data_IF_018456070172
#
_entry.id   IF_018456070172
#
_cell.length_a   1.000
_cell.length_b   1.000
_cell.length_c   1.000
_cell.angle_alpha   90.00
_cell.angle_beta   90.00
_cell.angle_gamma   90.00
#
_symmetry.space_group_name_H-M   'P 1'
#
loop_
_entity.id
_entity.type
_entity.pdbx_description
1 polymer ?
#
# COMPACT_ATOMS: atom_id res chain seq x y z
N UNK A 1 9.08 -16.56 14.65
CA UNK A 1 10.20 -15.93 13.54
C UNK A 1 9.53 -14.44 12.86
N UNK A 2 9.62 -13.68 12.57
CA UNK A 2 8.97 -12.73 11.69
C UNK A 2 9.91 -12.85 10.21
N UNK A 3 8.98 -12.63 9.69
CA UNK A 3 9.44 -12.60 7.60
C UNK A 3 8.66 -11.11 7.12
N UNK A 4 9.11 -9.84 6.93
CA UNK A 4 8.88 -9.33 6.07
C UNK A 4 9.28 -9.30 4.71
N UNK A 5 8.12 -9.01 3.75
CA UNK A 5 8.01 -9.22 2.71
C UNK A 5 7.82 -8.31 2.12
N UNK A 6 7.94 -6.83 1.38
CA UNK A 6 8.03 -6.26 1.10
C UNK A 6 8.08 -6.53 -0.53
N UNK A 7 6.98 -5.82 -1.62
CA UNK A 7 6.63 -5.83 -3.34
C UNK A 7 7.86 -4.88 -3.26
N UNK A 8 8.86 -5.00 -3.65
CA UNK A 8 9.92 -4.03 -4.38
C UNK A 8 9.19 -3.43 -5.65
N UNK A 9 8.37 -3.70 -5.90
CA UNK A 9 7.77 -2.71 -7.14
C UNK A 9 6.99 -1.17 -6.72
N UNK A 10 7.04 -1.19 -5.02
CA UNK A 10 5.80 -0.22 -4.99
C UNK A 10 7.26 0.37 -4.25
N UNK A 11 7.31 1.81 -3.94
CA UNK A 11 8.18 3.16 -3.22
C UNK A 11 7.58 2.97 -1.90
N UNK A 12 6.15 2.79 -1.41
CA UNK A 12 5.83 3.22 -0.77
C UNK A 12 5.55 2.00 0.50
N UNK A 13 5.62 0.62 -0.17
CA UNK A 13 5.50 -0.60 0.37
C UNK A 13 6.67 -0.62 1.08
N UNK A 14 7.89 -0.48 -0.02
CA UNK A 14 9.40 -1.23 0.48
C UNK A 14 9.57 -0.31 1.56
N UNK A 15 9.51 1.00 1.66
CA UNK A 15 9.85 2.48 2.72
C UNK A 15 9.05 2.26 3.81
N UNK A 16 8.04 1.70 3.86
CA UNK A 16 7.42 1.51 5.44
C UNK A 16 7.87 0.51 6.12
N UNK A 17 8.42 -0.68 4.94
CA UNK A 17 9.03 -2.38 5.52
C UNK A 17 10.33 -1.73 6.20
N UNK A 18 10.78 -0.66 5.59
CA UNK A 18 12.27 0.06 6.52
C UNK A 18 12.12 0.55 7.78
N UNK A 19 10.73 1.22 8.24
CA UNK A 19 10.20 1.29 9.63
C UNK A 19 9.73 0.31 9.82
N UNK A 20 9.01 -0.31 9.95
CA UNK A 20 8.70 -1.85 10.63
C UNK A 20 9.63 -2.44 10.99
N UNK A 21 10.46 -2.51 10.00
CA UNK A 21 12.32 -3.42 10.15
C UNK A 21 13.05 -2.62 12.13
N UNK A 22 12.99 -1.25 11.45
CA UNK A 22 13.45 -0.88 12.86
C UNK A 22 12.84 -1.04 13.45
N UNK A 23 11.35 -0.36 14.03
CA UNK A 23 10.84 -0.23 15.11
C UNK A 23 10.62 -1.82 15.83
N UNK A 24 10.29 -2.90 15.03
CA UNK A 24 10.26 -4.47 14.86
C UNK A 24 11.86 -4.67 16.02
N UNK A 25 13.17 -4.34 15.40
CA UNK A 25 14.38 -4.70 15.94
C UNK A 25 14.49 -3.59 16.96
N UNK A 26 14.05 -2.63 17.37
CA UNK A 26 14.06 -1.62 18.40
C UNK A 26 13.02 -2.35 19.47
N UNK A 27 12.37 -3.13 19.33
CA UNK A 27 11.68 -3.96 20.54
C UNK A 27 12.56 -5.27 20.51
N UNK A 28 13.71 -5.11 19.93
CA UNK A 28 14.38 -6.53 20.01
C UNK A 28 14.06 -8.16 19.67
N UNK A 29 13.11 -8.02 18.80
CA UNK A 29 12.46 -9.16 17.59
C UNK A 29 13.50 -9.83 16.91
N UNK A 30 13.14 -11.17 16.80
CA UNK A 30 13.76 -11.44 15.19
C UNK A 30 13.40 -11.49 14.06
N UNK A 31 14.08 -10.67 13.17
CA UNK A 31 13.40 -10.67 11.67
C UNK A 31 14.10 -10.73 10.81
N UNK A 32 13.94 -11.39 9.15
CA UNK A 32 14.36 -11.87 8.67
C UNK A 32 13.07 -10.62 7.52
N UNK A 33 14.45 -10.19 6.41
CA UNK A 33 13.61 -9.56 5.00
C UNK A 33 13.79 -10.76 4.02
N UNK A 34 12.88 -10.63 3.08
CA UNK A 34 12.84 -11.17 2.13
C UNK A 34 11.45 -10.65 0.72
N UNK A 35 11.83 -10.64 -0.41
CA UNK A 35 10.99 -10.26 -1.40
C UNK A 35 11.09 -10.55 -3.02
N UNK A 36 10.68 -10.90 -3.87
CA UNK A 36 10.54 -11.45 -5.00
C UNK A 36 11.38 -10.05 -5.69
N UNK A 37 12.08 -9.06 -4.96
CA UNK A 37 13.09 -7.83 -5.35
C UNK A 37 12.06 -6.99 -6.86
N UNK A 38 12.63 -6.02 -7.48
CA UNK A 38 12.18 -4.87 -7.67
C UNK A 38 13.13 -3.56 -7.69
N UNK A 39 12.78 -2.27 -8.24
CA UNK A 39 13.32 -1.47 -8.85
C UNK A 39 13.35 -0.69 -7.23
N UNK A 40 12.91 -0.90 -6.19
CA UNK A 40 13.23 -0.58 -4.87
C UNK A 40 13.81 -1.34 -4.08
N UNK A 41 14.23 -2.69 -4.19
CA UNK A 41 14.87 -3.39 -3.70
C UNK A 41 16.28 -2.79 -3.00
N UNK A 42 17.07 -1.54 -3.81
CA UNK A 42 17.77 -0.62 -2.94
C UNK A 42 17.87 0.33 -1.65
N UNK A 43 16.67 0.44 -1.59
CA UNK A 43 16.33 0.81 -0.17
C UNK A 43 16.50 0.06 1.17
N UNK A 44 16.65 -0.95 0.13
CA UNK A 44 16.81 -2.36 1.93
C UNK A 44 18.39 -2.07 1.90
N UNK A 45 19.02 -2.59 0.82
CA UNK A 45 20.40 -2.08 0.87
C UNK A 45 21.22 -0.94 1.21
N UNK A 46 20.77 0.26 0.78
CA UNK A 46 20.96 1.54 1.41
C UNK A 46 20.89 2.05 2.88
N UNK A 47 19.93 1.00 3.30
CA UNK A 47 19.44 1.43 4.54
C UNK A 47 20.36 0.02 5.44
N UNK A 48 21.23 -0.79 4.97
CA UNK A 48 21.96 -1.95 5.09
C UNK A 48 21.30 -3.03 5.82
N UNK A 49 20.11 -3.39 5.34
CA UNK A 49 19.19 -4.48 5.75
C UNK A 49 19.52 -5.70 5.33
N UNK A 50 20.20 -6.98 5.84
CA UNK A 50 20.15 -7.95 4.32
C UNK A 50 18.79 -8.60 4.31
N UNK A 51 18.64 -8.78 3.05
CA UNK A 51 17.67 -9.79 2.84
C UNK A 51 17.89 -10.99 1.87
N UNK A 52 16.75 -11.88 1.53
CA UNK A 52 16.71 -12.60 0.40
C UNK A 52 15.69 -12.34 -0.45
N UNK A 53 16.12 -13.01 -1.77
CA UNK A 53 15.48 -12.66 -3.12
C UNK A 53 14.95 -14.30 -2.97
N UNK A 54 13.38 -14.26 -3.27
CA UNK A 54 12.57 -15.24 -3.42
C UNK A 54 11.96 -16.01 -4.79
N UNK A 55 12.18 -16.51 -5.57
CA UNK A 55 12.22 -17.39 -6.63
C UNK A 55 13.16 -16.26 -7.76
N UNK A 56 12.55 -16.76 -9.34
CA UNK A 56 12.99 -16.16 -10.38
C UNK A 56 13.29 -14.20 -10.10
N UNK A 57 13.43 -13.68 -9.57
CA UNK A 57 13.14 -12.35 -9.43
C UNK A 57 12.49 -11.28 -10.06
N UNK A 58 12.23 -10.36 -9.82
CA UNK A 58 10.87 -9.43 -10.63
C UNK A 58 11.77 -8.23 -11.35
N UNK A 59 11.63 -8.50 -12.43
CA UNK A 59 12.43 -7.72 -13.47
C UNK A 59 11.77 -6.07 -13.55
N UNK A 60 12.70 -5.21 -13.56
CA UNK A 60 11.98 -3.52 -13.56
C UNK A 60 10.46 -3.53 -14.88
N UNK A 61 10.98 -4.40 -15.90
CA UNK A 61 9.77 -4.24 -16.88
C UNK A 61 8.50 -4.89 -16.02
N UNK A 62 8.99 -6.40 -15.57
CA UNK A 62 7.82 -6.96 -14.88
C UNK A 62 7.31 -6.48 -13.80
N UNK A 63 8.11 -5.45 -12.99
CA UNK A 63 6.98 -4.74 -12.06
C UNK A 63 6.55 -3.16 -12.31
N UNK A 64 6.95 -2.53 -13.57
CA UNK A 64 6.25 -1.75 -14.04
C UNK A 64 4.72 -1.88 -14.62
N UNK A 65 4.86 -3.14 -15.38
CA UNK A 65 3.57 -4.24 -15.55
C UNK A 65 2.75 -4.23 -14.75
N UNK A 66 3.28 -5.09 -13.18
CA UNK A 66 2.40 -5.43 -12.34
C UNK A 66 2.02 -4.07 -11.45
N UNK A 67 2.49 -2.97 -11.41
CA UNK A 67 1.92 -1.28 -10.74
C UNK A 67 0.73 -1.51 -11.95
N UNK A 68 1.29 -1.25 -13.52
CA UNK A 68 -0.12 -0.90 -14.22
C UNK A 68 -1.03 -2.09 -14.20
N UNK A 69 -0.85 -3.14 -13.80
CA UNK A 69 -1.96 -3.97 -13.27
C UNK A 69 -2.56 -4.12 -12.38
N UNK A 70 -2.24 -2.96 -10.97
CA UNK A 70 -2.63 -2.88 -9.41
C UNK A 70 -4.23 -3.36 -9.57
N UNK A 71 -4.97 -3.44 -8.24
CA UNK A 71 -6.13 -3.43 -7.63
C UNK A 71 -6.95 -2.19 -8.45
N UNK A 72 -7.53 -2.10 -8.93
CA UNK A 72 -8.79 -0.39 -9.70
C UNK A 72 -8.13 -0.08 -10.72
N UNK A 73 -7.26 -0.89 -11.74
CA UNK A 73 -6.59 -0.16 -12.71
C UNK A 73 -7.30 -1.68 -13.72
N UNK A 74 -6.91 -1.60 -15.25
CA UNK A 74 -6.97 -2.27 -15.87
C UNK A 74 -8.44 -3.09 -16.42
N UNK A 75 -8.86 -4.59 -16.33
CA UNK A 75 -9.82 -5.06 -16.52
C UNK A 75 -10.17 -5.95 -15.22
N UNK A 76 -11.23 -5.99 -14.58
CA UNK A 76 -11.22 -6.66 -13.12
C UNK A 76 -11.32 -8.10 -13.53
N UNK A 77 -11.36 -8.70 -14.54
CA UNK A 77 -10.99 -10.01 -14.58
C UNK A 77 -9.93 -10.38 -14.64
N UNK A 78 -8.71 -9.50 -15.16
CA UNK A 78 -7.37 -9.78 -15.37
C UNK A 78 -6.53 -10.06 -13.63
N UNK A 79 -5.69 -11.10 -13.81
CA UNK A 79 -4.54 -11.30 -12.35
C UNK A 79 -3.70 -9.96 -12.73
N UNK A 80 -2.92 -9.78 -11.23
CA UNK A 80 -2.15 -9.33 -11.29
C UNK A 80 -0.35 -9.92 -11.21
N UNK A 81 -0.67 -11.35 -11.38
CA UNK A 81 0.27 -11.77 -11.66
C UNK A 81 -0.15 -13.36 -12.26
N UNK A 82 0.58 -13.76 -13.62
CA UNK A 82 0.10 -14.75 -14.02
C UNK A 82 -0.07 -16.45 -12.91
N UNK A 83 -0.74 -17.28 -13.70
CA UNK A 83 -1.09 -18.33 -12.43
C UNK A 83 0.07 -19.46 -12.20
N UNK A 84 1.56 -19.20 -13.59
CA UNK A 84 2.43 -19.62 -13.17
C UNK A 84 3.53 -19.03 -12.19
N UNK A 85 3.46 -17.68 -12.27
CA UNK A 85 4.48 -16.79 -11.61
C UNK A 85 3.49 -16.98 -10.13
N UNK A 86 2.52 -17.18 -10.09
CA UNK A 86 1.85 -17.22 -8.39
C UNK A 86 1.95 -18.65 -8.13
N UNK A 87 2.06 -19.66 -8.97
CA UNK A 87 2.96 -20.86 -8.47
C UNK A 87 4.23 -20.80 -8.10
N UNK A 88 4.73 -20.41 -8.70
CA UNK A 88 6.50 -20.45 -8.43
C UNK A 88 6.55 -19.20 -7.26
N UNK A 89 5.85 -18.56 -7.19
CA UNK A 89 6.01 -17.36 -5.89
C UNK A 89 5.56 -18.05 -4.54
N UNK A 90 4.16 -18.71 -4.94
CA UNK A 90 3.86 -19.34 -3.50
C UNK A 90 4.49 -20.34 -2.85
N UNK A 91 5.09 -21.17 -4.33
CA UNK A 91 6.42 -22.56 -3.77
C UNK A 91 7.70 -21.45 -2.73
N UNK A 92 7.73 -20.62 -3.41
CA UNK A 92 9.37 -20.39 -3.34
C UNK A 92 9.63 -19.85 -1.67
N UNK A 93 7.82 -18.61 -1.38
CA UNK A 93 7.61 -18.25 -0.09
C UNK A 93 7.02 -19.09 1.12
N UNK A 94 6.32 -20.57 0.55
CA UNK A 94 6.10 -21.24 1.22
C UNK A 94 7.60 -22.26 2.01
N UNK A 95 8.48 -22.15 1.25
CA UNK A 95 9.36 -23.44 1.26
C UNK A 95 10.72 -22.18 2.20
N UNK A 96 10.80 -20.76 1.83
CA UNK A 96 11.72 -20.02 2.50
C UNK A 96 10.69 -19.90 4.06
N UNK A 97 9.55 -20.42 4.52
CA UNK A 97 9.11 -19.57 5.88
C UNK A 97 9.19 -21.37 6.45
N UNK A 98 9.12 -22.45 5.90
CA UNK A 98 9.38 -23.55 6.91
C UNK A 98 11.13 -23.70 6.66
N UNK A 99 11.67 -23.47 6.30
CA UNK A 99 13.29 -23.38 5.76
C UNK A 99 14.18 -22.51 7.50
N UNK A 100 13.47 -21.40 7.11
CA UNK A 100 13.63 -20.69 8.53
C UNK A 100 12.78 -20.06 9.98
N UNK A 101 11.45 -21.29 9.77
CA UNK A 101 10.84 -21.21 10.84
C UNK A 101 9.91 -19.90 11.14
N UNK A 102 9.52 -19.50 10.01
CA UNK A 102 8.95 -18.32 9.84
C UNK A 102 7.56 -18.64 10.88
N UNK A 103 6.97 -17.62 11.60
CA UNK A 103 5.33 -18.11 11.83
C UNK A 103 4.25 -16.76 11.97
N UNK A 104 5.51 -15.81 11.52
CA UNK A 104 4.22 -14.83 11.05
C UNK A 104 5.22 -13.86 9.62
N UNK A 105 4.22 -13.94 9.05
CA UNK A 105 5.20 -12.86 7.36
C UNK A 105 4.02 -11.75 7.28
N UNK A 106 4.81 -10.60 7.10
CA UNK A 106 4.37 -9.08 6.82
C UNK A 106 4.49 -8.62 5.84
N UNK A 107 3.40 -8.49 5.26
CA UNK A 107 3.26 -7.32 4.21
C UNK A 107 2.56 -6.32 3.14
N UNK A 108 3.05 -5.39 2.57
CA UNK A 108 2.10 -4.51 2.11
C UNK A 108 1.47 -4.99 0.95
N UNK A 109 1.65 -5.80 -0.34
CA UNK A 109 1.04 -5.72 -1.55
C UNK A 109 1.51 -7.58 -2.25
N UNK A 110 2.38 -8.05 -1.28
CA UNK A 110 3.51 -9.35 -1.76
C UNK A 110 2.02 -10.11 -1.89
N UNK A 111 0.85 -10.11 -2.93
CA UNK A 111 -0.60 -10.57 -2.75
C UNK A 111 -0.47 -12.67 -2.72
N UNK A 112 0.36 -13.18 -3.25
CA UNK A 112 1.30 -14.67 -2.99
C UNK A 112 1.07 -15.03 -1.98
N UNK A 113 2.03 -14.47 -0.82
CA UNK A 113 2.00 -14.40 0.75
C UNK A 113 0.64 -14.73 0.89
N UNK A 114 -0.81 -14.21 0.75
CA UNK A 114 -2.23 -14.87 1.17
C UNK A 114 -2.60 -16.81 0.77
N UNK A 115 -1.23 -17.13 -0.13
CA UNK A 115 -1.63 -18.93 -0.59
C UNK A 115 -0.28 -18.93 0.19
N UNK A 116 0.77 -18.57 -0.19
CA UNK A 116 1.73 -19.44 0.95
C UNK A 116 1.88 -19.54 2.20
N UNK A 117 1.03 -18.75 2.90
CA UNK A 117 0.70 -18.70 4.19
C UNK A 117 -0.03 -19.75 4.90
N UNK A 118 -0.82 -19.69 4.01
CA UNK A 118 -1.75 -21.01 3.97
C UNK A 118 -1.32 -22.81 3.94
N UNK A 119 -0.32 -22.60 2.82
CA UNK A 119 0.83 -23.76 2.54
C UNK A 119 1.31 -23.77 3.42
N UNK A 120 2.32 -22.90 4.39
CA UNK A 120 3.09 -23.00 5.48
C UNK A 120 2.72 -23.62 6.61
N UNK A 121 1.23 -22.56 7.39
CA UNK A 121 0.95 -22.66 8.40
C UNK A 121 1.30 -21.35 8.92
N UNK A 122 1.75 -20.50 8.26
CA UNK A 122 2.19 -19.17 8.84
C UNK A 122 1.03 -18.16 9.08
N UNK A 123 1.10 -17.03 9.99
CA UNK A 123 -0.13 -16.41 9.86
C UNK A 123 0.12 -15.19 8.93
N UNK A 124 -0.30 -14.42 8.36
CA UNK A 124 -0.30 -13.36 7.31
C UNK A 124 -0.72 -11.87 8.20
N UNK A 125 0.25 -11.03 8.30
CA UNK A 125 -0.07 -9.77 8.66
C UNK A 125 -0.22 -8.85 7.90
N UNK A 126 -1.15 -8.04 6.81
CA UNK A 126 -0.93 -6.79 5.93
C UNK A 126 -1.26 -5.48 6.88
N UNK A 127 -0.05 -4.73 6.19
CA UNK A 127 0.03 -3.32 6.52
C UNK A 127 -0.86 -2.51 5.33
N UNK A 128 -2.17 -2.36 5.24
CA UNK A 128 -3.38 -2.38 4.44
C UNK A 128 -2.69 -0.97 3.52
N UNK A 129 -2.74 -0.87 2.04
CA UNK A 129 -2.71 0.40 1.55
C UNK A 129 -3.95 1.52 1.57
N UNK A 130 -3.64 2.19 2.54
CA UNK A 130 -4.69 3.19 3.06
C UNK A 130 -6.46 2.72 3.28
N UNK A 131 -7.15 3.40 2.82
CA UNK A 131 -8.45 4.01 3.50
C UNK A 131 -9.14 3.00 2.84
N UNK A 132 -8.72 1.74 2.22
CA UNK A 132 -10.14 0.69 1.37
C UNK A 132 -10.46 -0.25 2.80
N UNK A 133 -10.95 0.22 4.13
CA UNK A 133 -10.92 -0.81 4.65
C UNK A 133 -12.48 -1.34 5.25
N UNK A 134 -12.52 -2.77 5.48
CA UNK A 134 -14.49 -2.87 5.60
C UNK A 134 -15.09 -1.78 5.99
N UNK A 135 -14.85 -1.42 7.71
CA UNK A 135 -15.95 -0.08 8.05
C UNK A 135 -16.38 1.00 6.82
N UNK A 136 -15.23 1.15 6.16
CA UNK A 136 -15.44 2.33 5.77
C UNK A 136 -16.21 2.09 4.50
N UNK A 137 -16.52 1.36 3.34
CA UNK A 137 -16.99 0.67 2.37
C UNK A 137 -18.75 0.51 3.55
N UNK A 138 -18.37 -0.31 4.31
CA UNK A 138 -19.91 -0.55 5.04
C UNK A 138 -20.76 0.33 5.73
N UNK A 139 -19.67 1.32 6.23
CA UNK A 139 -20.65 2.91 6.71
C UNK A 139 -20.82 3.71 4.96
N UNK A 140 -20.37 3.30 4.17
CA UNK A 140 -20.60 4.00 2.83
C UNK A 140 -19.56 5.54 2.54
N UNK A 141 -18.55 5.18 3.12
CA UNK A 141 -18.03 6.65 3.35
C UNK A 141 -17.02 6.86 2.25
N UNK A 142 -17.12 5.74 1.22
CA UNK A 142 -15.82 5.66 -0.12
C UNK A 142 -16.77 6.90 -0.73
N UNK A 143 -15.99 7.70 -1.56
CA UNK A 143 -16.57 8.43 -2.86
C UNK A 143 -16.99 7.48 -3.53
N UNK A 144 -17.83 8.18 -5.27
CA UNK A 144 -17.99 7.76 -6.21
C UNK A 144 -16.23 7.95 -6.85
N UNK A 145 -16.07 6.55 -7.66
CA UNK A 145 -14.52 6.83 -8.24
C UNK A 145 -14.54 7.38 -9.09
N UNK A 146 -13.74 8.23 -9.15
CA UNK A 146 -13.25 8.49 -10.61
C UNK A 146 -13.19 7.90 -11.78
N UNK A 147 -12.45 6.72 -11.76
CA UNK A 147 -12.46 5.65 -13.04
C UNK A 147 -13.09 4.86 -12.02
N UNK A 148 -14.28 4.16 -12.48
CA UNK A 148 -14.84 2.98 -11.79
C UNK A 148 -14.45 1.40 -12.75
N UNK A 149 -14.10 0.71 -11.94
CA UNK A 149 -13.46 -0.65 -12.35
C UNK A 149 -14.21 -1.02 -13.00
N UNK A 150 -16.06 -1.27 -13.39
CA UNK A 150 -16.49 -1.60 -14.79
C UNK A 150 -16.72 -0.54 -15.62
N UNK A 151 -15.97 -0.27 -16.47
CA UNK A 151 -16.07 0.42 -17.76
C UNK A 151 -17.41 1.44 -18.39
N UNK A 152 -18.49 0.13 -17.86
CA UNK A 152 -20.28 0.55 -18.13
C UNK A 152 -20.31 1.66 -16.97
N UNK A 153 -19.44 2.00 -16.13
CA UNK A 153 -20.25 2.94 -15.03
C UNK A 153 -19.51 3.82 -15.40
N UNK A 154 -18.48 4.19 -16.31
CA UNK A 154 -17.67 5.66 -16.65
C UNK A 154 -18.96 6.36 -16.68
N UNK A 155 -20.07 6.60 -17.19
CA UNK A 155 -21.05 6.92 -17.36
C UNK A 155 -22.60 7.08 -16.64
N UNK A 156 -22.07 6.54 -15.59
CA UNK A 156 -23.14 6.03 -13.85
C UNK A 156 -22.94 7.40 -13.27
N UNK A 157 -24.46 8.02 -12.78
CA UNK A 157 -24.51 9.30 -11.84
C UNK A 157 -23.76 8.44 -10.16
N UNK A 158 -22.58 9.86 -10.15
CA UNK A 158 -22.12 9.73 -9.06
C UNK A 158 -22.67 8.76 -8.21
N UNK A 159 -23.95 9.02 -7.56
CA UNK A 159 -25.05 8.23 -6.47
C UNK A 159 -24.82 7.00 -6.65
N UNK A 160 -24.95 6.67 -8.11
CA UNK A 160 -24.90 4.71 -8.35
C UNK A 160 -23.74 4.17 -8.25
N UNK A 161 -22.30 4.90 -8.85
CA UNK A 161 -21.33 4.51 -8.85
C UNK A 161 -20.29 4.42 -7.19
N UNK A 162 -21.02 5.81 -5.76
CA UNK A 162 -21.11 5.50 -5.03
C UNK A 162 -21.77 4.19 -4.02
N UNK A 163 -22.84 4.12 -4.58
CA UNK A 163 -23.71 2.94 -3.43
C UNK A 163 -23.31 1.64 -4.49
N UNK A 164 -22.66 1.52 -5.90
CA UNK A 164 -22.19 0.03 -5.82
C UNK A 164 -20.31 -0.04 -5.34
N UNK A 165 -19.57 0.76 -5.48
CA UNK A 165 -18.15 0.62 -4.63
C UNK A 165 -18.64 0.49 -3.05
N UNK A 166 -19.48 1.20 -2.36
CA UNK A 166 -19.51 0.66 -0.92
C UNK A 166 -20.45 -0.19 -0.60
N UNK A 167 -20.87 -0.96 -1.33
CA UNK A 167 -21.41 -2.44 -1.47
C UNK A 167 -20.85 -3.87 -1.93
N UNK A 168 -20.50 -3.93 -3.18
CA UNK A 168 -19.36 -4.54 -3.67
C UNK A 168 -18.02 -5.21 -3.39
N UNK A 169 -17.19 -4.60 -2.51
CA UNK A 169 -15.76 -4.85 -2.62
C UNK A 169 -15.95 -6.91 -1.83
N UNK A 170 -17.10 -6.62 -1.08
CA UNK A 170 -16.63 -8.06 -0.53
C UNK A 170 -17.87 -9.20 -0.78
N UNK A 171 -17.97 -8.64 -2.20
CA UNK A 171 -18.95 -9.75 -3.20
C UNK A 171 -18.36 -9.96 -4.58
N UNK A 172 -17.07 -8.95 -4.49
CA UNK A 172 -17.15 -9.21 -5.79
C UNK A 172 -15.78 -9.69 -6.29
N UNK A 173 -15.31 -10.77 -6.91
CA UNK A 173 -14.31 -11.93 -6.83
C UNK A 173 -13.02 -11.55 -8.01
N UNK A 174 -13.65 -9.86 -8.48
CA UNK A 174 -12.55 -9.00 -9.21
C UNK A 174 -11.19 -9.38 -8.72
N UNK A 175 -9.88 -9.58 -10.35
CA UNK A 175 -8.50 -9.90 -9.32
C UNK A 175 -7.82 -11.51 -8.78
N UNK A 176 -9.15 -11.86 -8.29
CA UNK A 176 -8.75 -13.37 -7.26
C UNK A 176 -8.76 -14.39 -7.89
N UNK A 177 -9.28 -14.63 -9.65
CA UNK A 177 -9.19 -16.03 -10.28
C UNK A 177 -8.27 -16.55 -10.67
N UNK A 178 -6.82 -15.77 -10.63
CA UNK A 178 -5.99 -16.69 -10.27
C UNK A 178 -5.27 -17.40 -9.19
N UNK A 179 -5.67 -16.51 -8.46
CA UNK A 179 -5.02 -17.04 -6.70
C UNK A 179 -5.87 -17.98 -6.78
N UNK A 180 -7.76 -17.73 -6.86
CA UNK A 180 -8.37 -19.18 -6.61
C UNK A 180 -8.14 -20.60 -7.29
N UNK A 181 -7.53 -20.20 -8.99
CA UNK A 181 -7.32 -21.45 -9.10
C UNK A 181 -5.77 -22.63 -8.61
N UNK A 182 -5.18 -21.38 -8.13
CA UNK A 182 -3.96 -22.11 -7.70
C UNK A 182 -3.80 -22.74 -6.40
N UNK A 183 -5.35 -21.80 -5.74
CA UNK A 183 -5.24 -22.52 -4.27
C UNK A 183 -6.31 -23.45 -4.06
N UNK A 184 -6.79 -24.07 -5.46
CA UNK A 184 -7.90 -25.32 -6.01
C UNK A 184 -6.87 -26.34 -5.94
N UNK A 185 -5.26 -26.15 -7.12
CA UNK A 185 -4.62 -26.74 -7.11
C UNK A 185 -3.19 -27.17 -5.81
N UNK A 186 -3.50 -26.17 -5.02
CA UNK A 186 -2.59 -26.66 -3.79
C UNK A 186 -3.55 -27.22 -2.69
N UNK A 187 -4.82 -27.21 -2.59
CA UNK A 187 -5.90 -27.81 -1.94
C UNK A 187 -5.97 -26.38 -0.28
N UNK A 188 -5.93 -25.52 -1.02
CA UNK A 188 -5.96 -24.16 0.05
C UNK A 188 -6.78 -23.27 0.15
N UNK A 189 -7.03 -22.46 1.03
CA UNK A 189 -8.34 -21.55 0.81
C UNK A 189 -7.95 -20.43 0.15
N UNK A 190 -8.89 -20.27 -0.77
CA UNK A 190 -8.66 -19.00 -1.99
C UNK A 190 -9.13 -17.81 -1.08
N UNK A 191 -9.49 -16.74 -2.34
CA UNK A 191 -9.82 -15.44 -1.82
C UNK A 191 -11.05 -15.23 -2.31
N UNK A 192 -12.02 -15.16 -1.25
CA UNK A 192 -13.22 -14.89 -1.41
C UNK A 192 -13.76 -13.66 -1.90
N UNK A 193 -13.28 -12.23 -2.11
CA UNK A 193 -13.53 -11.52 -2.62
C UNK A 193 -12.66 -10.46 -2.70
N UNK A 194 -12.42 -9.24 -3.45
CA UNK A 194 -11.77 -8.38 -3.61
C UNK A 194 -11.45 -7.67 -2.24
N UNK A 195 -12.30 -7.27 -1.28
CA UNK A 195 -11.79 -7.08 -0.06
C UNK A 195 -10.99 -8.12 0.68
N UNK A 196 -11.27 -9.12 0.26
CA UNK A 196 -10.24 -10.21 1.31
C UNK A 196 -8.69 -10.31 0.42
N UNK A 197 -8.68 -10.17 -0.89
CA UNK A 197 -7.15 -10.06 -1.54
C UNK A 197 -6.30 -8.81 -0.58
N UNK A 198 -7.29 -8.12 0.21
CA UNK A 198 -6.42 -6.71 0.89
C UNK A 198 -6.16 -6.89 2.40
N UNK A 199 -6.62 -8.21 2.69
CA UNK A 199 -7.01 -7.97 4.25
C UNK A 199 -6.12 -9.85 4.62
N UNK A 200 -4.75 -10.05 5.74
CA UNK A 200 -4.72 -10.25 6.63
C UNK A 200 -4.91 -11.46 7.47
N UNK A 201 -4.70 -11.98 8.44
CA UNK A 201 -5.06 -12.79 9.51
C UNK A 201 -5.33 -11.32 10.23
N UNK A 202 -4.67 -10.56 10.18
CA UNK A 202 -4.54 -9.04 11.42
C UNK A 202 -4.02 -8.65 10.08
N UNK A 203 -4.76 -7.10 9.88
CA UNK A 203 -4.59 -5.84 9.31
C UNK A 203 -4.42 -4.80 9.70
N UNK A 204 -3.17 -4.31 9.80
CA UNK A 204 -2.69 -2.61 10.15
C UNK A 204 -3.11 -2.09 9.24
N UNK A 205 -4.09 -0.87 10.18
CA UNK A 205 -4.57 0.34 9.03
C UNK A 205 -3.72 1.46 9.53
N UNK A 206 -2.85 1.81 8.57
CA UNK A 206 -2.14 2.69 8.75
C UNK A 206 -2.39 4.14 8.53
N UNK A 207 -3.79 4.51 9.53
CA UNK A 207 -4.24 5.67 9.29
C UNK A 207 -4.70 6.10 10.40
N UNK A 208 -5.29 7.48 10.80
CA UNK A 208 -6.06 7.67 11.44
C UNK A 208 -7.83 7.85 11.10
N UNK A 209 -8.49 6.84 11.93
CA UNK A 209 -9.53 6.38 11.72
C UNK A 209 -10.79 8.06 11.42
N UNK A 210 -10.11 8.48 12.19
CA UNK A 210 -11.22 9.92 12.84
C UNK A 210 -11.00 10.80 11.70
N UNK A 211 -10.22 11.07 10.85
CA UNK A 211 -9.81 11.47 10.10
C UNK A 211 -10.59 10.80 8.67
N UNK A 212 -10.80 9.50 8.70
CA UNK A 212 -11.56 8.97 7.51
C UNK A 212 -13.48 8.96 7.87
N UNK A 213 -13.82 9.49 9.34
CA UNK A 213 -14.95 9.52 9.62
C UNK A 213 -15.44 8.42 10.59
N UNK A 214 -14.84 7.57 11.19
CA UNK A 214 -14.85 6.35 11.90
C UNK A 214 -14.36 6.00 12.83
N UNK A 215 -14.19 5.31 14.43
CA UNK A 215 -13.90 5.41 15.26
C UNK A 215 -13.02 4.38 15.39
N UNK A 216 -11.86 4.60 16.12
CA UNK A 216 -10.89 3.61 16.42
C UNK A 216 -11.46 2.18 17.01
N UNK A 217 -12.17 2.46 17.67
CA UNK A 217 -13.30 1.60 18.63
C UNK A 217 -13.80 0.52 17.65
N UNK A 218 -14.65 1.49 16.63
CA UNK A 218 -15.59 0.75 15.44
C UNK A 218 -14.45 -0.39 14.65
N UNK A 219 -13.58 0.29 14.31
CA UNK A 219 -12.49 -0.42 13.51
C UNK A 219 -12.01 -1.60 14.25
N UNK A 220 -11.48 -1.60 15.40
CA UNK A 220 -11.08 -2.68 16.40
C UNK A 220 -12.16 -3.35 16.70
N UNK A 221 -13.40 -3.33 16.60
CA UNK A 221 -14.66 -3.93 16.88
C UNK A 221 -15.02 -4.80 15.34
N UNK A 222 -14.70 -4.69 15.23
CA UNK A 222 -15.04 -5.15 13.59
C UNK A 222 -14.71 -6.72 13.14
N UNK A 223 -15.63 -7.38 12.84
CA UNK A 223 -15.73 -8.67 12.56
C UNK A 223 -15.99 -8.99 11.39
N UNK A 224 -15.68 -10.37 10.62
CA UNK A 224 -15.68 -10.49 8.98
C UNK A 224 -16.90 -10.97 9.06
N UNK A 225 -17.65 -10.35 8.22
CA UNK A 225 -18.96 -11.39 7.67
C UNK A 225 -18.61 -11.81 6.30
N UNK A 226 -19.62 -12.40 5.67
CA UNK A 226 -19.52 -12.69 4.31
C UNK A 226 -18.87 -12.56 3.04
N UNK A 227 -17.79 -12.61 2.99
CA UNK A 227 -17.10 -12.63 1.50
C UNK A 227 -14.98 -12.16 2.08
N UNK A 228 -14.67 -12.42 3.59
CA UNK A 228 -13.74 -12.70 3.76
C UNK A 228 -13.51 -13.91 4.54
N UNK A 229 -12.28 -14.23 4.85
CA UNK A 229 -11.68 -15.06 5.68
C UNK A 229 -12.13 -14.86 7.23
N UNK A 230 -12.59 -16.31 7.59
CA UNK A 230 -12.92 -16.42 9.51
C UNK A 230 -11.53 -15.81 10.02
N UNK A 231 -11.86 -15.48 10.63
CA UNK A 231 -10.73 -14.63 11.96
C UNK A 231 -10.15 -13.40 11.31
N UNK A 232 -10.32 -13.10 10.49
CA UNK A 232 -9.29 -11.81 9.90
C UNK A 232 -9.67 -10.12 11.07
N UNK A 233 -8.85 -10.11 11.30
CA UNK A 233 -9.12 -8.80 12.15
C UNK A 233 -8.42 -7.62 11.91
N UNK A 234 -9.00 -6.28 12.01
CA UNK A 234 -8.35 -4.70 11.65
C UNK A 234 -8.08 -4.05 13.36
N UNK A 235 -6.67 -3.73 12.91
CA UNK A 235 -6.16 -2.77 13.68
C UNK A 235 -5.46 -1.44 13.44
N UNK A 236 -6.17 -0.57 13.85
CA UNK A 236 -5.18 0.48 13.57
C UNK A 236 -3.67 1.14 14.33
N UNK A 237 -3.29 1.27 13.10
CA UNK A 237 -1.50 1.25 14.34
C UNK A 237 -1.66 3.08 13.96
N UNK A 238 -2.23 3.97 13.23
CA UNK A 238 -1.95 5.07 12.55
C UNK A 238 -1.05 5.04 11.73
N UNK A 239 -0.21 6.41 11.21
CA UNK A 239 0.36 6.78 10.05
C UNK A 239 1.35 5.85 10.09
N UNK A 240 1.75 4.79 8.72
CA UNK A 240 2.99 4.50 8.25
C UNK A 240 3.36 4.56 7.20
N UNK A 241 4.49 5.76 7.72
CA UNK A 241 5.26 6.37 6.18
C UNK A 241 6.42 6.69 6.73
N UNK A 242 7.06 6.55 6.09
CA UNK A 242 8.45 6.32 5.33
C UNK A 242 8.95 7.28 6.38
N UNK A 243 10.10 7.99 7.13
CA UNK A 243 10.77 8.67 7.82
C UNK A 243 11.96 8.95 7.45
N UNK A 244 12.36 9.21 6.27
CA UNK A 244 14.10 9.17 6.54
C UNK A 244 14.51 10.35 6.91
N UNK A 245 15.40 10.54 7.56
CA UNK A 245 16.21 11.39 8.12
C UNK A 245 17.81 12.19 7.13
N UNK A 246 16.80 12.43 6.41
CA UNK A 246 17.54 13.17 4.71
C UNK A 246 17.63 14.47 5.04
N UNK A 247 18.80 15.45 4.71
CA UNK A 247 18.51 16.91 4.94
C UNK A 247 18.07 17.20 3.61
N UNK A 248 17.33 18.43 3.52
CA UNK A 248 16.66 18.78 2.23
C UNK A 248 17.43 19.35 1.51
N UNK A 249 17.73 19.25 0.55
CA UNK A 249 18.96 19.66 -0.48
C UNK A 249 18.98 21.47 -0.46
N UNK A 250 19.85 22.18 -0.49
CA UNK A 250 20.23 23.41 -0.48
C UNK A 250 19.74 24.04 -1.40
N UNK A 251 19.43 23.51 -2.81
CA UNK A 251 18.04 24.12 -3.91
C UNK A 251 17.09 23.81 -3.64
N UNK A 252 16.45 22.97 -3.00
CA UNK A 252 15.27 22.84 -2.51
C UNK A 252 15.15 23.53 -1.11
N UNK A 253 16.06 24.37 -0.02
CA UNK A 253 16.07 25.39 1.21
C UNK A 253 15.80 26.61 0.36
N UNK A 254 16.41 27.12 -0.72
CA UNK A 254 16.96 28.18 -1.73
C UNK A 254 15.57 28.11 -2.74
N UNK A 255 14.89 27.14 -3.15
CA UNK A 255 13.41 27.67 -3.50
C UNK A 255 12.18 27.68 -2.50
N UNK A 256 12.29 26.76 -1.26
CA UNK A 256 11.00 27.19 -0.21
C UNK A 256 11.45 28.73 0.61
N UNK A 257 12.92 29.34 0.65
CA UNK A 257 12.82 30.43 1.81
C UNK A 257 12.27 31.70 0.72
N UNK A 258 12.08 31.57 -0.48
CA UNK A 258 11.63 33.00 -1.29
C UNK A 258 9.76 32.88 -0.64
N UNK A 259 9.72 34.42 -0.52
CA UNK A 259 8.21 34.46 -0.50
C UNK A 259 7.43 34.15 -1.34
N UNK A 260 6.05 33.89 -0.85
CA UNK A 260 4.82 33.57 -1.46
C UNK A 260 4.62 31.86 -1.21
N UNK A 261 3.58 31.61 -1.37
CA UNK A 261 3.20 29.95 -1.13
C UNK A 261 3.71 28.77 -2.08
N UNK A 262 3.92 27.57 -1.96
CA UNK A 262 4.24 26.69 -2.83
C UNK A 262 3.54 25.37 -2.67
N UNK A 263 2.77 25.16 -4.14
CA UNK A 263 2.43 23.43 -4.64
C UNK A 263 3.29 22.29 -4.43
N UNK A 264 3.58 21.98 -3.04
CA UNK A 264 4.71 20.48 -3.70
C UNK A 264 3.51 19.25 -4.53
N UNK A 265 4.11 18.80 -5.53
CA UNK A 265 3.89 17.87 -6.29
C UNK A 265 4.43 16.56 -6.37
N UNK A 266 3.94 15.24 -5.97
CA UNK A 266 4.77 14.30 -6.00
C UNK A 266 3.42 13.38 -6.79
N UNK A 267 3.86 13.14 -7.71
CA UNK A 267 2.85 12.24 -8.39
C UNK A 267 3.90 10.87 -8.69
N UNK A 268 4.04 10.08 -7.34
CA UNK A 268 5.39 9.20 -7.95
C UNK A 268 5.43 8.08 -8.55
N UNK A 269 4.45 7.26 -8.31
CA UNK A 269 3.74 5.88 -9.34
C UNK A 269 3.08 6.40 -10.75
N UNK A 270 3.40 7.46 -11.19
CA UNK A 270 2.60 8.09 -12.27
C UNK A 270 3.61 7.95 -13.75
N UNK A 271 3.04 8.00 -14.53
CA UNK A 271 3.57 7.97 -16.17
C UNK A 271 4.51 9.36 -16.35
N UNK A 272 5.27 10.04 -16.93
CA UNK A 272 6.10 11.13 -16.94
C UNK A 272 4.52 11.68 -17.84
N UNK A 273 4.16 12.11 -18.76
CA UNK A 273 3.26 12.44 -19.16
C UNK A 273 1.86 13.29 -18.52
N UNK A 274 1.88 12.41 -17.62
CA UNK A 274 0.55 12.80 -16.61
C UNK A 274 0.95 13.66 -15.68
N UNK A 275 2.05 13.50 -15.11
CA UNK A 275 2.94 14.79 -14.51
C UNK A 275 3.52 15.79 -14.96
N UNK A 276 3.79 16.01 -16.13
CA UNK A 276 4.22 16.78 -17.14
C UNK A 276 2.32 17.46 -17.55
N UNK A 277 1.79 16.97 -17.84
CA UNK A 277 0.14 17.16 -18.06
C UNK A 277 0.06 18.54 -16.35
N UNK A 278 -0.40 17.56 -15.68
CA UNK A 278 -0.49 18.26 -14.03
C UNK A 278 0.23 19.35 -13.66
N UNK A 279 1.76 19.52 -14.50
CA UNK A 279 2.76 20.78 -14.18
C UNK A 279 1.86 21.85 -15.22
N UNK A 280 1.65 21.37 -16.61
CA UNK A 280 0.93 22.20 -17.33
C UNK A 280 -0.54 22.68 -17.32
N UNK A 281 -1.13 22.53 -16.01
CA UNK A 281 -2.61 22.34 -15.71
C UNK A 281 -2.41 23.45 -14.40
N UNK A 282 -1.42 23.34 -13.47
CA UNK A 282 -0.78 24.33 -12.20
C UNK A 282 -0.29 25.31 -12.60
N UNK A 283 0.60 25.16 -13.80
CA UNK A 283 1.60 26.37 -14.14
C UNK A 283 0.40 27.27 -14.78
N UNK A 284 -1.56 27.27 -14.84
CA UNK A 284 -1.95 28.34 -15.09
C UNK A 284 -2.42 29.16 -14.05
N UNK A 285 -2.17 28.45 -12.38
CA UNK A 285 -2.38 29.01 -11.55
C UNK A 285 -1.07 30.41 -10.80
N UNK A 286 -1.40 31.33 -10.36
CA UNK A 286 -0.63 31.55 -9.10
C UNK A 286 -0.20 30.45 -8.61
N UNK A 287 1.22 29.71 -8.88
CA UNK A 287 1.63 28.87 -8.07
C UNK A 287 3.25 28.21 -8.15
N UNK A 288 3.75 28.31 -7.08
CA UNK A 288 5.66 27.65 -6.78
C UNK A 288 5.30 26.31 -7.35
N UNK A 289 5.42 25.86 -8.41
CA UNK A 289 5.66 24.44 -8.52
C UNK A 289 7.10 23.64 -7.89
N UNK A 290 7.00 22.77 -6.74
CA UNK A 290 7.94 21.92 -6.50
C UNK A 290 8.13 20.38 -6.60
N UNK A 291 8.21 19.88 -7.92
CA UNK A 291 7.97 18.52 -8.24
C UNK A 291 9.18 17.75 -7.72
N UNK A 292 8.77 16.61 -7.10
CA UNK A 292 9.39 14.93 -6.30
C UNK A 292 9.18 14.20 -7.63
N UNK A 293 10.35 13.95 -8.06
CA UNK A 293 10.36 13.18 -9.38
C UNK A 293 11.28 12.02 -8.37
N UNK A 294 11.23 10.76 -9.40
CA UNK A 294 11.06 9.22 -8.10
C UNK A 294 12.31 8.89 -9.23
N UNK A 295 11.63 7.97 -10.37
CA UNK A 295 11.98 6.70 -11.23
C UNK A 295 12.38 7.49 -12.73
N UNK A 296 11.84 8.79 -13.05
CA UNK A 296 11.44 9.10 -13.86
C UNK A 296 12.34 11.06 -14.30
N UNK A 297 13.24 10.80 -15.18
CA UNK A 297 13.76 12.52 -15.36
C UNK A 297 12.43 13.64 -15.75
N UNK A 298 12.62 14.67 -14.97
CA UNK A 298 11.82 15.98 -14.63
C UNK A 298 12.41 17.57 -14.53
N UNK A 299 13.55 17.09 -15.16
CA UNK A 299 15.07 18.20 -14.61
C UNK A 299 14.23 19.45 -15.92
N UNK A 300 13.50 19.52 -16.88
CA UNK A 300 12.80 20.56 -17.60
C UNK A 300 11.58 21.24 -16.92
N UNK A 301 10.91 21.20 -15.79
CA UNK A 301 9.27 21.19 -15.92
C UNK A 301 9.37 22.61 -14.76
N UNK A 302 10.28 23.41 -14.55
CA UNK A 302 10.39 24.31 -13.76
C UNK A 302 10.17 25.35 -13.98
N UNK A 303 8.84 25.97 -13.46
CA UNK A 303 8.18 27.03 -13.30
C UNK A 303 7.73 27.56 -11.81
N UNK A 304 6.54 28.39 -11.50
CA UNK A 304 6.39 29.24 -11.14
C UNK A 304 4.82 30.37 -10.60
N UNK A 305 5.11 31.10 -9.29
CA UNK A 305 3.61 31.88 -8.44
C UNK A 305 3.28 31.76 -7.57
N UNK A 306 1.88 31.96 -7.43
CA UNK A 306 0.98 31.79 -5.54
C UNK A 306 -0.10 30.59 -5.14
N UNK A 307 -1.23 31.37 -5.04
CA UNK A 307 -2.43 31.08 -4.67
C UNK A 307 -3.00 30.61 -3.03
N UNK A 308 -4.20 30.84 -2.57
CA UNK A 308 -4.91 30.55 -1.37
C UNK A 308 -5.08 30.05 -0.28
N UNK A 309 -5.06 30.62 0.79
CA UNK A 309 -5.22 30.30 2.54
C UNK A 309 -5.67 29.24 3.40
N UNK A 310 -7.12 28.94 2.79
CA UNK A 310 -7.83 28.59 3.53
C UNK A 310 -7.70 26.64 3.36
N UNK A 311 -6.49 26.22 2.52
CA UNK A 311 -6.48 24.41 3.25
C UNK A 311 -5.37 24.67 4.25
N UNK A 312 -4.58 25.93 4.34
CA UNK A 312 -3.59 25.79 5.36
C UNK A 312 -3.87 25.02 6.65
N UNK A 313 -5.29 25.59 7.38
CA UNK A 313 -6.07 25.03 9.18
C UNK A 313 -5.87 23.75 9.00
N UNK A 314 -6.53 23.20 8.01
CA UNK A 314 -6.77 22.07 7.89
C UNK A 314 -5.59 21.08 7.38
N UNK A 315 -4.53 21.14 6.87
CA UNK A 315 -3.31 20.59 7.36
C UNK A 315 -2.58 20.94 8.26
N UNK A 316 -2.95 22.00 8.69
CA UNK A 316 -1.78 22.19 10.33
C UNK A 316 -2.71 21.12 11.06
N UNK A 317 -4.07 20.81 11.25
CA UNK A 317 -4.64 20.05 12.19
C UNK A 317 -4.56 18.62 11.55
N UNK A 318 -4.32 17.97 10.40
CA UNK A 318 -3.58 16.58 10.33
C UNK A 318 -2.49 16.40 10.68
N UNK A 319 -1.59 17.32 10.09
CA UNK A 319 0.11 17.67 10.59
C UNK A 319 -0.05 16.96 12.30
N UNK A 320 -0.78 17.77 12.87
CA UNK A 320 -0.54 17.55 14.39
C UNK A 320 -1.11 16.32 14.73
N UNK A 321 -2.28 15.88 14.18
CA UNK A 321 -3.09 14.40 14.47
C UNK A 321 -1.96 13.30 14.21
N UNK A 322 -1.18 13.52 13.06
CA UNK A 322 -0.43 12.58 12.14
C UNK A 322 0.94 12.44 13.37
N UNK A 323 1.07 13.88 14.06
CA UNK A 323 2.80 13.84 14.22
C UNK A 323 2.97 13.15 15.55
N UNK A 324 1.20 13.07 16.42
CA UNK A 324 1.50 12.60 17.81
C UNK A 324 1.43 10.66 17.47
N UNK A 325 1.72 10.42 16.77
CA UNK A 325 1.41 8.70 16.54
C UNK A 325 2.47 8.27 15.69
N UNK A 326 3.18 6.93 16.72
CA UNK A 326 4.35 6.73 15.97
C UNK A 326 3.67 5.80 15.42
N UNK A 327 3.22 5.50 14.03
CA UNK A 327 2.68 4.34 13.51
C UNK A 327 3.82 2.91 13.16
N UNK A 328 4.61 3.23 12.97
CA UNK A 328 6.06 2.56 12.90
C UNK A 328 6.11 1.25 14.11
N UNK A 329 6.04 1.89 15.86
CA UNK A 329 6.11 1.55 16.99
C UNK A 329 4.97 0.95 17.05
N UNK A 330 3.60 1.61 17.25
CA UNK A 330 2.32 0.70 17.59
C UNK A 330 1.66 -0.38 16.54
N UNK A 331 2.64 -0.30 14.99
CA UNK A 331 2.52 -1.54 14.33
C UNK A 331 3.56 -2.64 14.83
N UNK A 332 4.67 -2.26 14.90
CA UNK A 332 5.44 -3.40 15.51
C UNK A 332 5.08 -3.99 17.14
N UNK A 333 4.35 -3.12 17.82
CA UNK A 333 3.90 -4.00 19.16
C UNK A 333 2.79 -4.16 18.17
N UNK A 334 1.52 -4.14 17.82
CA UNK A 334 0.98 -5.31 16.77
C UNK A 334 1.36 -6.30 16.69
N UNK A 335 2.28 -6.01 15.43
CA UNK A 335 3.02 -7.58 15.05
C UNK A 335 3.34 -8.44 16.48
N UNK A 336 4.41 -7.79 17.28
CA UNK A 336 4.85 -8.74 18.63
C UNK A 336 3.99 -8.91 19.27
N UNK A 337 2.62 -8.68 19.57
CA UNK A 337 1.11 -8.97 20.41
C UNK A 337 1.15 -10.33 19.38
N UNK A 338 1.22 -10.80 18.53
CA UNK A 338 0.72 -12.92 17.56
C UNK A 338 1.80 -13.49 17.81
N UNK A 339 3.03 -13.16 18.63
CA UNK A 339 4.06 -13.97 18.78
C UNK A 339 3.93 -14.74 20.30
#
# INVERSE_FOLDING_TARGET
>A
MICLLPHCAYLSETSRMLDLHRALTELGLEVRVATHGGPHERLLAEAGIAYDVLGPGLSPARAAAFVGSAVGLGDPRQSMYDDDEIRTYVAAEAEYFRAHGITIAVTGFTLTTLLSSRLAGVQVITEHAGSFVPPMFEHRLLPAPTHPVDPRLKHAPDWLARFLINRTPNRFPGYCSGFDRVAEELGVEGIPSLAALLLGDLSLVPEIPEVLGVSAAEVAAWTPGKGYRPGSQLRTVGPLFAQPNLPIPPEVHTFLDRPGPTIYLAMTSTPPDQVRQAVADLSRLDARILVAGTIHSLADLTTQVLANPTHRESAERIQKLYAAIDGPTEAARAIAQQL
#
